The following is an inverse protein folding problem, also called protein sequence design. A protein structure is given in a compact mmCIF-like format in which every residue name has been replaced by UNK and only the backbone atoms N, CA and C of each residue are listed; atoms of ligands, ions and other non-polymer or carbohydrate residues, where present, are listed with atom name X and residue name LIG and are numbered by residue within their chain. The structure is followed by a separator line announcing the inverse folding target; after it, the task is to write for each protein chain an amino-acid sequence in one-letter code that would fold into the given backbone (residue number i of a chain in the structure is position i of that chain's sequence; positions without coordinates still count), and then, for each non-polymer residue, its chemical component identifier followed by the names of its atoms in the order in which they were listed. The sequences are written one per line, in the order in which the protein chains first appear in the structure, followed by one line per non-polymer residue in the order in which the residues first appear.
data_IF_782474503285
#
_entry.id   IF_782474503285
#
_cell.length_a   1.000
_cell.length_b   1.000
_cell.length_c   1.000
_cell.angle_alpha   90.00
_cell.angle_beta   90.00
_cell.angle_gamma   90.00
#
_symmetry.space_group_name_H-M   'P 1'
#
loop_
_entity.id
_entity.type
_entity.pdbx_description
1 polymer ?
#
# COMPACT_ATOMS: atom_id res chain seq x y z
N UNK A 1 -49.36 4.13 -12.04
CA UNK A 1 -48.99 5.53 -11.94
C UNK A 1 -48.87 5.80 -10.02
N UNK A 2 -49.92 5.62 -9.00
CA UNK A 2 -49.34 5.20 -7.48
C UNK A 2 -48.74 3.51 -7.08
N UNK A 3 -49.02 2.65 -8.23
CA UNK A 3 -48.64 1.46 -7.71
C UNK A 3 -47.55 1.20 -8.01
N UNK A 4 -46.89 1.89 -9.75
CA UNK A 4 -45.56 1.66 -9.89
C UNK A 4 -44.78 2.26 -9.09
N UNK A 5 -44.79 3.25 -9.01
CA UNK A 5 -43.69 4.33 -7.48
C UNK A 5 -44.12 3.43 -6.84
N UNK A 6 -44.70 2.77 -5.91
CA UNK A 6 -44.45 2.08 -4.75
C UNK A 6 -43.52 0.92 -5.02
N UNK A 7 -43.83 0.25 -6.10
CA UNK A 7 -43.25 -0.89 -6.59
C UNK A 7 -41.51 -0.88 -6.74
N UNK A 8 -41.38 0.33 -7.47
CA UNK A 8 -39.67 1.24 -7.15
C UNK A 8 -39.26 1.51 -5.95
N UNK A 9 -39.81 1.78 -5.03
CA UNK A 9 -39.71 2.46 -3.92
C UNK A 9 -39.42 0.93 -3.04
N UNK A 10 -40.34 -0.15 -3.28
CA UNK A 10 -40.26 -1.56 -2.57
C UNK A 10 -38.68 -2.36 -3.05
N UNK A 11 -39.07 -2.30 -4.75
CA UNK A 11 -36.98 -2.54 -5.27
C UNK A 11 -35.92 -2.23 -5.06
N UNK A 12 -36.52 -0.92 -4.52
CA UNK A 12 -35.15 0.06 -3.96
C UNK A 12 -34.62 -0.37 -2.07
N UNK A 13 -35.70 -0.37 -1.78
CA UNK A 13 -35.80 -1.09 -0.08
C UNK A 13 -35.40 -2.21 -0.54
N UNK A 14 -35.93 -3.19 -0.97
CA UNK A 14 -35.31 -4.44 -0.89
C UNK A 14 -34.00 -4.75 -1.58
N UNK A 15 -33.56 -4.18 -2.78
CA UNK A 15 -32.16 -4.12 -3.35
C UNK A 15 -30.77 -3.75 -2.22
N UNK A 16 -31.25 -2.83 -1.48
CA UNK A 16 -30.66 -2.02 -0.65
C UNK A 16 -30.22 -3.05 1.09
N UNK A 17 -31.84 -3.60 1.08
CA UNK A 17 -31.35 -4.67 2.59
C UNK A 17 -30.52 -5.66 2.29
N UNK A 18 -30.62 -6.13 0.80
CA UNK A 18 -29.84 -7.48 0.48
C UNK A 18 -28.52 -6.84 0.82
N UNK A 19 -28.24 -5.71 -0.11
CA UNK A 19 -26.28 -4.85 0.08
C UNK A 19 -25.80 -4.97 1.39
N UNK A 20 -27.09 -4.02 2.25
CA UNK A 20 -26.75 -4.01 3.71
C UNK A 20 -26.25 -5.47 4.57
N UNK A 21 -27.19 -6.72 3.79
CA UNK A 21 -26.98 -7.79 5.11
C UNK A 21 -26.14 -8.50 4.49
N UNK A 22 -26.09 -8.23 2.90
CA UNK A 22 -24.41 -9.12 2.21
C UNK A 22 -23.23 -8.76 3.09
N UNK A 23 -22.81 -7.45 3.52
CA UNK A 23 -21.88 -6.26 3.92
C UNK A 23 -22.12 -7.08 5.52
N UNK A 24 -23.22 -7.57 5.84
CA UNK A 24 -22.84 -7.35 7.71
C UNK A 24 -22.78 -8.39 8.20
N UNK A 25 -22.57 -9.79 6.52
CA UNK A 25 -21.85 -11.10 7.24
C UNK A 25 -19.94 -11.21 6.81
N UNK A 26 -20.07 -10.08 6.30
CA UNK A 26 -17.85 -9.87 6.35
C UNK A 26 -17.42 -10.39 7.27
N UNK A 27 -17.75 -10.09 8.61
CA UNK A 27 -17.17 -10.69 9.55
C UNK A 27 -16.71 -12.36 9.86
N UNK A 28 -17.81 -12.90 9.15
CA UNK A 28 -17.63 -14.53 9.20
C UNK A 28 -17.66 -15.37 7.72
N UNK A 29 -17.87 -14.51 6.73
CA UNK A 29 -17.63 -15.25 5.21
C UNK A 29 -16.85 -13.92 4.78
N UNK A 30 -15.96 -13.04 5.20
CA UNK A 30 -15.30 -12.13 4.33
C UNK A 30 -16.01 -11.20 3.27
N UNK A 31 -15.51 -10.48 2.78
CA UNK A 31 -15.59 -9.31 1.65
C UNK A 31 -16.57 -9.79 0.46
N UNK A 32 -15.42 -11.25 0.18
CA UNK A 32 -15.55 -11.74 -1.11
C UNK A 32 -17.41 -11.77 -2.03
N UNK A 33 -18.09 -12.70 -0.72
CA UNK A 33 -19.63 -12.45 -1.37
C UNK A 33 -19.97 -11.27 -1.36
N UNK A 34 -19.95 -10.21 -0.63
CA UNK A 34 -20.06 -9.10 -0.98
C UNK A 34 -19.67 -8.54 -2.22
N UNK A 35 -18.57 -8.72 -2.80
CA UNK A 35 -17.85 -8.59 -3.83
C UNK A 35 -18.64 -8.50 -4.93
N UNK A 36 -18.89 -10.17 -5.06
CA UNK A 36 -19.82 -10.76 -5.97
C UNK A 36 -21.18 -10.33 -6.22
N UNK A 37 -21.92 -10.11 -5.56
CA UNK A 37 -23.16 -9.48 -5.11
C UNK A 37 -23.48 -7.62 -6.02
N UNK A 38 -22.09 -7.50 -5.36
CA UNK A 38 -21.56 -5.78 -6.25
C UNK A 38 -21.54 -6.22 -7.58
N UNK A 39 -20.92 -6.94 -7.89
CA UNK A 39 -21.10 -7.10 -9.08
C UNK A 39 -21.62 -7.62 -9.86
N UNK A 40 -22.45 -8.23 -9.40
CA UNK A 40 -24.06 -9.04 -10.26
C UNK A 40 -24.83 -7.80 -10.21
N UNK A 41 -25.12 -7.33 -9.01
CA UNK A 41 -25.61 -5.82 -8.94
C UNK A 41 -25.29 -4.70 -10.09
N UNK A 42 -24.26 -4.69 -10.21
CA UNK A 42 -23.75 -3.93 -11.63
C UNK A 42 -23.56 -4.62 -12.77
N UNK A 43 -24.16 -5.56 -13.00
CA UNK A 43 -24.52 -6.25 -14.49
C UNK A 43 -26.21 -6.75 -14.88
N UNK A 44 -26.73 -6.14 -13.44
CA UNK A 44 -28.31 -6.35 -13.67
C UNK A 44 -28.52 -4.85 -13.92
N UNK A 45 -27.56 -3.89 -13.17
CA UNK A 45 -28.22 -2.81 -13.29
C UNK A 45 -27.86 -1.85 -15.20
N UNK A 46 -26.47 -2.70 -15.82
CA UNK A 46 -26.22 -2.48 -17.06
C UNK A 46 -27.86 -3.08 -17.98
N UNK A 47 -27.71 -3.95 -17.60
CA UNK A 47 -28.69 -4.37 -18.32
C UNK A 47 -29.96 -3.83 -18.43
N UNK A 48 -30.74 -3.39 -17.48
CA UNK A 48 -32.02 -2.83 -17.04
C UNK A 48 -31.72 -1.38 -17.45
N UNK A 49 -30.62 -0.89 -17.81
CA UNK A 49 -30.31 0.34 -18.10
C UNK A 49 -30.71 -0.02 -19.72
N UNK A 50 -30.12 -0.43 -20.06
CA UNK A 50 -29.96 -0.85 -21.57
C UNK A 50 -31.52 -1.58 -21.89
N UNK A 51 -31.69 -2.09 -21.42
CA UNK A 51 -34.00 -2.38 -21.65
C UNK A 51 -34.71 -1.22 -21.32
N UNK A 52 -33.82 0.17 -20.98
CA UNK A 52 -34.66 1.31 -21.01
C UNK A 52 -36.18 1.22 -20.22
N UNK A 53 -35.92 0.55 -18.98
CA UNK A 53 -37.10 0.10 -17.75
C UNK A 53 -37.17 1.56 -17.36
N UNK A 54 -38.28 2.09 -17.77
CA UNK A 54 -39.27 3.23 -17.25
C UNK A 54 -40.18 3.50 -16.23
N UNK A 55 -40.53 4.05 -15.19
CA UNK A 55 -41.48 4.16 -14.67
C UNK A 55 -41.59 5.63 -14.83
N UNK A 56 -43.35 6.07 -15.13
CA UNK A 56 -43.61 7.57 -15.81
C UNK A 56 -44.60 7.84 -14.66
N UNK A 57 -44.60 8.70 -14.04
CA UNK A 57 -45.06 9.73 -13.02
C UNK A 57 -45.44 11.05 -13.89
N UNK A 58 -46.57 11.58 -13.43
CA UNK A 58 -47.05 12.84 -14.09
C UNK A 58 -45.89 14.02 -14.46
N UNK A 59 -45.16 14.09 -15.56
CA UNK A 59 -43.89 15.48 -15.98
C UNK A 59 -42.79 14.61 -15.35
N UNK A 60 -42.87 13.31 -14.55
CA UNK A 60 -41.18 13.25 -14.81
C UNK A 60 -41.55 11.29 -14.89
N UNK A 61 -39.93 11.17 -16.29
CA UNK A 61 -39.74 9.97 -15.98
C UNK A 61 -38.49 9.47 -15.16
N UNK A 62 -38.66 8.00 -14.15
CA UNK A 62 -37.57 7.30 -13.39
C UNK A 62 -36.95 6.21 -14.53
N UNK A 63 -35.60 6.19 -14.47
CA UNK A 63 -35.15 5.01 -15.27
C UNK A 63 -34.04 4.28 -13.68
N UNK A 64 -35.40 3.19 -14.05
CA UNK A 64 -35.00 2.01 -13.15
C UNK A 64 -33.64 1.32 -12.65
N UNK A 65 -32.83 0.94 -14.17
CA UNK A 65 -31.56 0.88 -14.13
C UNK A 65 -30.84 1.38 -13.24
N UNK A 66 -30.70 2.94 -12.87
CA UNK A 66 -29.55 3.98 -12.79
C UNK A 66 -30.70 4.65 -11.30
N UNK A 67 -31.70 4.36 -11.04
CA UNK A 67 -32.70 5.00 -9.95
C UNK A 67 -32.62 3.77 -8.76
N UNK A 68 -32.68 2.66 -9.17
CA UNK A 68 -32.94 1.45 -7.80
C UNK A 68 -31.14 0.80 -7.68
N UNK A 69 -30.90 0.28 -9.03
CA UNK A 69 -29.47 -0.39 -8.66
C UNK A 69 -27.99 0.24 -8.15
N UNK A 70 -27.91 1.78 -9.07
CA UNK A 70 -27.02 2.62 -9.19
C UNK A 70 -26.76 3.57 -7.79
N UNK A 71 -28.07 2.92 -6.91
CA UNK A 71 -28.11 4.04 -5.89
C UNK A 71 -27.54 2.90 -4.51
N UNK A 72 -27.72 1.41 -4.84
CA UNK A 72 -27.72 0.37 -3.83
C UNK A 72 -25.84 0.56 -4.11
N UNK A 73 -25.48 0.38 -5.09
CA UNK A 73 -23.98 0.36 -5.24
C UNK A 73 -23.24 1.28 -4.78
N UNK A 74 -23.91 2.78 -4.80
CA UNK A 74 -23.02 3.69 -4.19
C UNK A 74 -23.55 3.32 -2.62
N UNK A 75 -24.21 2.76 -1.87
CA UNK A 75 -25.02 2.52 -0.47
C UNK A 75 -23.75 1.20 -0.50
N UNK A 76 -23.63 0.55 -1.37
CA UNK A 76 -22.29 -0.89 -1.01
C UNK A 76 -21.17 -0.10 -0.51
N UNK A 77 -20.41 0.89 -1.70
CA UNK A 77 -19.40 1.18 -2.16
C UNK A 77 -19.25 2.10 -0.14
N UNK A 78 -20.56 2.88 -0.25
CA UNK A 78 -20.38 3.86 1.16
C UNK A 78 -20.10 3.10 2.41
N UNK A 79 -21.05 2.28 2.73
CA UNK A 79 -21.02 1.47 3.99
C UNK A 79 -19.22 0.62 4.22
N UNK A 80 -18.38 0.26 2.64
CA UNK A 80 -17.54 -0.57 2.94
C UNK A 80 -16.44 0.46 2.55
N UNK A 81 -16.69 1.88 2.62
CA UNK A 81 -15.56 2.75 3.04
C UNK A 81 -15.58 3.58 4.47
N UNK A 82 -16.60 3.38 4.97
CA UNK A 82 -16.99 3.80 6.39
C UNK A 82 -16.59 2.73 7.44
N UNK A 83 -16.85 2.16 7.02
CA UNK A 83 -16.12 0.12 8.01
C UNK A 83 -14.74 -0.28 7.52
N UNK A 84 -14.65 -0.83 6.18
CA UNK A 84 -13.77 -1.41 5.78
C UNK A 84 -12.19 -0.80 5.02
N UNK A 85 -12.61 0.41 5.09
CA UNK A 85 -12.12 1.80 4.79
C UNK A 85 -11.44 1.64 3.21
N UNK A 86 -10.23 2.17 2.96
CA UNK A 86 -9.81 2.39 1.44
C UNK A 86 -9.82 1.82 0.69
N UNK A 87 -8.74 0.29 1.44
CA UNK A 87 -8.52 -0.49 0.08
C UNK A 87 -9.66 -1.87 -0.14
N UNK A 88 -10.12 -2.00 1.12
CA UNK A 88 -11.30 -2.16 0.59
C UNK A 88 -12.18 -1.64 -0.25
N UNK A 89 -12.74 -0.33 -0.48
CA UNK A 89 -13.47 0.19 -0.95
C UNK A 89 -12.95 0.32 -2.72
N UNK A 90 -11.27 0.47 -2.69
CA UNK A 90 -10.86 0.27 -3.95
C UNK A 90 -11.15 -0.91 -4.92
N UNK A 91 -11.34 -2.31 -3.83
CA UNK A 91 -11.94 -3.58 -4.64
C UNK A 91 -13.09 -2.91 -5.11
N UNK A 92 -14.18 -2.74 -4.61
CA UNK A 92 -15.53 -2.60 -4.90
C UNK A 92 -15.99 -1.71 -6.21
N UNK A 93 -14.79 -0.56 -6.07
CA UNK A 93 -15.07 0.03 -6.97
C UNK A 93 -14.32 -0.50 -8.57
N UNK A 94 -13.30 -1.07 -8.44
CA UNK A 94 -12.93 -1.41 -9.29
C UNK A 94 -13.74 -3.15 -9.91
N UNK A 95 -14.31 -3.52 -8.90
CA UNK A 95 -15.26 -4.51 -9.54
C UNK A 95 -16.51 -3.85 -10.32
N UNK A 96 -17.01 -2.56 -9.87
CA UNK A 96 -18.51 -1.71 -10.54
C UNK A 96 -17.83 -1.64 -12.12
N UNK A 97 -16.77 -0.57 -11.77
CA UNK A 97 -16.20 -0.06 -13.10
C UNK A 97 -15.68 -1.50 -14.03
N UNK A 98 -15.02 -2.13 -13.68
CA UNK A 98 -14.66 -3.26 -14.74
C UNK A 98 -15.48 -3.90 -15.18
N UNK A 99 -16.84 -4.67 -14.66
CA UNK A 99 -18.39 -5.08 -14.97
C UNK A 99 -19.18 -3.89 -15.86
N UNK A 100 -18.77 -2.58 -15.43
CA UNK A 100 -19.43 -1.63 -16.02
C UNK A 100 -18.71 -1.21 -17.56
N UNK A 101 -17.36 -1.92 -17.83
CA UNK A 101 -16.43 -2.21 -19.18
C UNK A 101 -17.00 -3.43 -19.88
N UNK A 102 -17.00 -4.54 -18.83
CA UNK A 102 -16.91 -5.26 -19.50
C UNK A 102 -18.05 -5.75 -20.16
N UNK A 103 -19.13 -5.77 -19.06
CA UNK A 103 -20.54 -5.94 -19.99
C UNK A 103 -21.16 -5.51 -21.29
N UNK A 104 -21.18 -4.38 -21.09
CA UNK A 104 -21.05 -3.36 -22.64
C UNK A 104 -20.12 -4.17 -23.57
N UNK A 105 -19.00 -4.56 -23.43
CA UNK A 105 -17.76 -5.15 -24.54
C UNK A 105 -18.51 -6.88 -25.02
N UNK A 106 -18.70 -7.30 -24.14
CA UNK A 106 -19.69 -8.23 -23.95
C UNK A 106 -20.83 -8.40 -25.04
N UNK A 107 -21.93 -7.19 -24.67
CA UNK A 107 -22.93 -7.27 -25.43
C UNK A 107 -22.80 -6.67 -26.80
N UNK A 108 -21.70 -6.02 -26.73
CA UNK A 108 -21.05 -5.69 -28.67
C UNK A 108 -20.67 -7.03 -29.23
N UNK A 109 -20.11 -7.45 -28.69
CA UNK A 109 -19.62 -8.67 -29.27
C UNK A 109 -20.81 -9.93 -29.46
N UNK A 110 -22.23 -10.21 -29.02
CA UNK A 110 -22.61 -10.56 -29.02
C UNK A 110 -23.70 -10.39 -29.85
N UNK A 111 -23.90 -8.78 -29.90
CA UNK A 111 -24.46 -7.97 -31.40
C UNK A 111 -23.59 -8.58 -32.64
N UNK A 112 -22.65 -8.36 -32.68
CA UNK A 112 -21.89 -9.00 -33.88
C UNK A 112 -22.31 -10.45 -34.74
N UNK A 113 -22.37 -11.25 -33.28
CA UNK A 113 -22.62 -12.95 -33.81
C UNK A 113 -24.95 -12.67 -33.71
N UNK A 114 -25.32 -12.11 -33.66
CA UNK A 114 -26.82 -11.91 -33.76
C UNK A 114 -26.85 -11.15 -34.91
N UNK A 115 -26.36 -10.21 -35.39
CA UNK A 115 -26.45 -9.96 -36.66
C UNK A 115 -25.99 -11.24 -37.85
N UNK A 116 -25.41 -12.25 -37.31
CA UNK A 116 -25.16 -13.17 -38.35
C UNK A 116 -26.09 -14.05 -38.18
N UNK A 117 -26.66 -14.53 -37.29
CA UNK A 117 -26.99 -15.68 -36.83
C UNK A 117 -28.71 -15.59 -37.30
N UNK A 118 -29.40 -14.77 -36.36
CA UNK A 118 -30.89 -14.63 -36.43
C UNK A 118 -31.13 -13.46 -35.57
N UNK A 119 -31.48 -12.45 -36.44
CA UNK A 119 -32.01 -10.99 -36.03
C UNK A 119 -33.10 -10.72 -35.05
N UNK A 120 -33.76 -11.60 -34.73
CA UNK A 120 -35.37 -11.81 -33.75
C UNK A 120 -34.65 -11.61 -32.57
N UNK A 121 -33.30 -12.19 -32.19
CA UNK A 121 -32.73 -12.04 -31.15
C UNK A 121 -31.98 -10.78 -30.50
N UNK A 122 -32.17 -10.14 -31.09
CA UNK A 122 -31.63 -9.07 -30.85
C UNK A 122 -32.42 -7.72 -29.87
N UNK A 123 -33.17 -8.12 -29.31
CA UNK A 123 -34.13 -7.44 -28.58
C UNK A 123 -34.08 -7.88 -26.99
N UNK A 124 -33.29 -9.20 -27.06
CA UNK A 124 -32.73 -10.10 -25.50
C UNK A 124 -31.33 -9.14 -25.33
N UNK A 125 -31.03 -8.23 -25.97
CA UNK A 125 -29.63 -7.62 -26.06
C UNK A 125 -29.99 -6.19 -26.48
N UNK A 126 -30.35 -5.46 -26.07
CA UNK A 126 -30.09 -4.07 -26.67
C UNK A 126 -29.06 -3.20 -27.21
N UNK A 127 -29.07 -2.28 -28.11
CA UNK A 127 -28.33 -1.72 -28.60
C UNK A 127 -27.85 -0.93 -27.42
N UNK A 128 -26.12 -0.26 -27.17
CA UNK A 128 -25.54 0.03 -26.59
C UNK A 128 -25.09 1.84 -26.92
N UNK A 129 -25.76 2.55 -25.89
CA UNK A 129 -25.10 3.90 -26.35
C UNK A 129 -23.90 4.26 -25.63
N UNK A 130 -21.94 4.47 -26.00
CA UNK A 130 -20.99 4.85 -25.85
C UNK A 130 -21.39 5.90 -24.98
N UNK A 131 -21.99 6.70 -25.26
CA UNK A 131 -21.91 7.78 -24.54
C UNK A 131 -22.49 7.85 -22.94
N UNK A 132 -23.76 7.35 -22.87
CA UNK A 132 -24.25 6.88 -21.80
C UNK A 132 -23.46 5.94 -20.50
N UNK A 133 -22.62 5.38 -21.33
CA UNK A 133 -21.70 4.53 -20.35
C UNK A 133 -20.49 5.23 -19.90
N UNK A 134 -19.99 6.12 -20.86
CA UNK A 134 -18.57 6.93 -20.30
C UNK A 134 -19.25 7.75 -19.69
N UNK A 135 -20.34 7.98 -19.73
CA UNK A 135 -21.11 9.25 -18.99
C UNK A 135 -20.92 8.62 -17.14
N UNK A 136 -21.52 7.34 -17.20
CA UNK A 136 -21.76 6.03 -16.25
C UNK A 136 -20.47 6.04 -15.52
N UNK A 137 -19.65 5.73 -16.06
CA UNK A 137 -18.16 5.72 -15.53
C UNK A 137 -17.38 6.61 -15.48
N UNK A 138 -17.54 7.73 -15.92
CA UNK A 138 -16.72 8.75 -15.60
C UNK A 138 -17.41 9.58 -14.21
N UNK A 139 -18.85 9.48 -14.05
CA UNK A 139 -20.11 9.29 -12.33
C UNK A 139 -19.33 8.65 -11.47
N UNK A 140 -19.36 7.52 -12.00
CA UNK A 140 -19.31 6.73 -10.71
C UNK A 140 -17.68 6.68 -10.17
N UNK A 141 -16.82 7.18 -11.01
CA UNK A 141 -15.35 7.25 -10.53
C UNK A 141 -15.10 8.59 -9.55
N UNK A 142 -16.17 9.82 -10.10
CA UNK A 142 -15.71 10.99 -9.34
C UNK A 142 -16.89 11.06 -8.14
N UNK A 143 -18.09 10.17 -8.26
CA UNK A 143 -18.68 9.86 -6.99
C UNK A 143 -17.94 9.36 -6.00
N UNK A 144 -17.19 8.29 -6.25
CA UNK A 144 -16.41 7.89 -5.44
C UNK A 144 -15.62 9.16 -4.68
N UNK A 145 -14.77 9.70 -5.52
CA UNK A 145 -13.76 10.66 -4.86
C UNK A 145 -14.55 11.53 -4.03
N UNK A 146 -15.90 12.04 -4.41
CA UNK A 146 -16.26 12.96 -3.74
C UNK A 146 -17.02 12.37 -2.32
N UNK A 147 -17.71 11.31 -2.29
CA UNK A 147 -18.17 10.30 -1.03
C UNK A 147 -16.88 10.19 -0.09
N UNK A 148 -15.79 9.89 -0.37
CA UNK A 148 -14.75 10.10 0.61
C UNK A 148 -14.17 11.09 0.94
N UNK A 149 -14.28 12.23 0.01
CA UNK A 149 -14.14 13.63 0.59
C UNK A 149 -14.82 14.63 1.28
N UNK A 150 -16.53 13.90 0.94
CA UNK A 150 -17.64 14.49 1.89
C UNK A 150 -17.40 13.93 3.55
N UNK A 151 -17.55 12.50 3.80
CA UNK A 151 -17.86 12.03 4.13
C UNK A 151 -16.42 12.30 5.65
N UNK A 152 -15.08 12.41 4.93
CA UNK A 152 -13.88 13.02 5.90
C UNK A 152 -13.93 14.74 6.36
N UNK A 153 -14.83 15.44 4.94
CA UNK A 153 -14.92 17.37 5.54
C UNK A 153 -16.27 17.13 6.36
N UNK A 154 -17.01 16.64 6.64
CA UNK A 154 -18.31 16.59 7.18
C UNK A 154 -17.64 15.11 8.96
N UNK A 155 -17.10 14.71 8.93
CA UNK A 155 -16.31 14.21 10.36
C UNK A 155 -14.83 15.28 10.70
N UNK A 156 -15.13 16.32 10.34
CA UNK A 156 -13.94 16.75 11.12
C UNK A 156 -14.51 17.53 12.46
N UNK A 157 -13.85 17.31 13.44
CA UNK A 157 -14.42 18.05 15.29
C UNK A 157 -14.90 19.08 15.08
N UNK A 158 -14.34 19.98 14.26
CA UNK A 158 -14.66 21.54 13.72
C UNK A 158 -16.08 21.98 14.01
N UNK A 159 -16.78 20.83 12.97
CA UNK A 159 -18.07 20.82 12.55
C UNK A 159 -19.21 20.29 13.79
N UNK A 160 -18.01 19.32 14.30
CA UNK A 160 -19.21 18.88 15.46
C UNK A 160 -20.70 18.49 14.98
N UNK A 161 -20.98 17.82 14.12
CA UNK A 161 -21.48 17.39 12.99
C UNK A 161 -22.30 15.56 14.11
N UNK A 162 -23.50 15.42 14.35
CA UNK A 162 -23.75 14.68 14.36
C UNK A 162 -23.63 13.14 13.22
N UNK A 163 -23.73 11.80 13.75
CA UNK A 163 -23.10 10.83 12.89
C UNK A 163 -24.25 10.62 12.06
N UNK A 164 -25.99 10.79 12.29
CA UNK A 164 -26.81 10.54 11.46
C UNK A 164 -27.02 12.01 10.32
N UNK A 165 -27.16 13.17 10.72
CA UNK A 165 -26.65 13.72 10.06
C UNK A 165 -25.67 13.83 8.70
N UNK A 166 -24.52 13.95 9.61
CA UNK A 166 -23.01 13.40 8.38
C UNK A 166 -23.59 12.24 6.90
N UNK A 167 -24.43 11.20 7.80
CA UNK A 167 -24.18 10.00 6.84
C UNK A 167 -25.63 10.50 6.04
N UNK A 168 -26.21 11.52 6.37
CA UNK A 168 -27.50 11.94 5.45
C UNK A 168 -26.86 12.61 4.49
N UNK A 169 -26.17 13.33 4.80
CA UNK A 169 -25.74 14.85 3.62
C UNK A 169 -24.95 14.43 3.00
N UNK A 170 -23.79 13.31 3.18
CA UNK A 170 -22.71 12.43 2.65
C UNK A 170 -23.31 11.90 1.51
N UNK A 171 -24.52 10.69 1.89
CA UNK A 171 -25.08 10.19 0.66
C UNK A 171 -26.22 11.19 -0.19
N UNK A 172 -26.30 11.79 0.18
CA UNK A 172 -27.52 12.89 -0.76
C UNK A 172 -26.85 13.89 -1.73
N UNK A 173 -25.31 14.24 -0.84
CA UNK A 173 -24.24 14.82 -2.14
C UNK A 173 -23.83 13.88 -2.71
N UNK A 174 -23.67 13.27 -2.63
CA UNK A 174 -23.07 11.95 -3.66
C UNK A 174 -23.65 11.66 -4.86
N UNK A 175 -25.22 11.33 -4.40
CA UNK A 175 -26.39 11.18 -4.94
C UNK A 175 -26.53 12.21 -6.29
N UNK A 176 -26.76 13.90 -5.50
CA UNK A 176 -26.66 15.15 -6.58
C UNK A 176 -25.54 14.74 -7.16
N UNK A 177 -24.81 14.82 -6.93
CA UNK A 177 -23.20 15.27 -7.70
C UNK A 177 -23.32 14.30 -9.21
N UNK A 178 -23.99 13.05 -8.62
CA UNK A 178 -24.26 11.77 -9.30
C UNK A 178 -25.52 12.56 -10.75
N UNK A 179 -26.08 12.70 -10.29
CA UNK A 179 -27.31 13.34 -10.86
C UNK A 179 -26.76 14.41 -11.95
N UNK A 180 -25.94 15.30 -11.31
CA UNK A 180 -25.32 16.24 -12.13
C UNK A 180 -24.19 16.05 -13.38
N UNK A 181 -23.33 15.05 -12.99
CA UNK A 181 -22.25 14.56 -13.84
C UNK A 181 -22.87 13.08 -14.95
N UNK A 182 -24.00 12.65 -14.29
CA UNK A 182 -24.24 11.61 -15.14
C UNK A 182 -25.35 12.18 -16.41
N UNK A 183 -26.45 12.59 -15.64
CA UNK A 183 -27.35 13.21 -16.58
C UNK A 183 -26.64 14.50 -17.92
N UNK A 184 -25.27 15.52 -17.18
CA UNK A 184 -24.83 16.54 -17.94
C UNK A 184 -24.36 15.56 -19.76
N UNK A 185 -23.41 14.15 -18.74
CA UNK A 185 -22.68 13.67 -19.74
C UNK A 185 -23.50 12.72 -20.86
N UNK A 186 -24.83 12.05 -19.74
CA UNK A 186 -25.16 11.16 -20.98
C UNK A 186 -26.68 11.84 -22.05
N UNK A 187 -26.95 13.10 -21.22
CA UNK A 187 -28.14 13.72 -21.86
C UNK A 187 -27.90 15.12 -22.65
N UNK A 188 -26.53 15.47 -22.00
CA UNK A 188 -27.10 17.34 -22.57
C UNK A 188 -26.98 17.53 -23.57
N UNK A 189 -27.75 18.79 -24.20
CA UNK A 189 -28.10 18.96 -26.14
C UNK A 189 -29.16 18.15 -26.47
N UNK A 190 -29.92 17.28 -25.75
CA UNK A 190 -31.30 16.37 -25.93
C UNK A 190 -32.14 16.84 -25.27
N UNK A 191 -33.49 17.68 -26.02
CA UNK A 191 -34.87 17.86 -25.53
C UNK A 191 -35.33 17.51 -24.57
N UNK A 192 -34.87 15.89 -23.94
CA UNK A 192 -35.43 15.39 -22.71
C UNK A 192 -34.10 16.20 -21.06
N UNK A 193 -33.39 16.16 -21.59
CA UNK A 193 -31.75 16.91 -20.46
C UNK A 193 -32.71 17.22 -19.24
N UNK A 194 -33.40 18.66 -19.40
CA UNK A 194 -33.46 19.45 -17.84
C UNK A 194 -34.97 18.44 -17.56
N UNK A 195 -35.75 17.67 -17.96
CA UNK A 195 -36.95 16.95 -17.19
C UNK A 195 -36.27 15.36 -16.49
N UNK A 196 -35.41 14.83 -17.02
CA UNK A 196 -34.66 13.64 -16.60
C UNK A 196 -33.54 14.12 -15.54
N UNK A 197 -33.16 15.66 -15.68
CA UNK A 197 -31.93 15.90 -14.45
C UNK A 197 -33.09 16.57 -13.46
N UNK A 198 -33.92 17.02 -13.31
CA UNK A 198 -34.89 17.14 -12.24
C UNK A 198 -35.50 16.13 -11.27
N UNK A 199 -36.13 15.43 -12.68
CA UNK A 199 -36.66 14.23 -11.91
C UNK A 199 -35.93 13.06 -11.44
N UNK A 200 -34.82 13.11 -11.80
CA UNK A 200 -33.29 12.53 -11.37
C UNK A 200 -33.18 12.91 -9.97
N UNK A 201 -33.46 14.35 -9.97
CA UNK A 201 -32.58 15.16 -8.30
C UNK A 201 -34.11 14.61 -7.42
N UNK A 202 -35.21 14.72 -7.99
CA UNK A 202 -36.19 14.00 -6.68
C UNK A 202 -36.41 12.71 -6.77
N UNK A 203 -36.24 11.85 -7.60
CA UNK A 203 -36.13 10.53 -7.16
C UNK A 203 -35.04 10.35 -5.99
N UNK A 204 -33.91 11.07 -6.11
CA UNK A 204 -32.78 10.50 -5.32
C UNK A 204 -32.45 11.32 -3.83
N UNK A 205 -33.88 12.29 -3.84
CA UNK A 205 -33.66 12.51 -2.35
C UNK A 205 -34.97 11.78 -1.66
N UNK A 206 -36.20 11.91 -2.48
CA UNK A 206 -36.88 10.54 -1.82
C UNK A 206 -36.43 9.19 -1.62
N UNK A 207 -35.57 8.65 -2.22
CA UNK A 207 -35.06 7.46 -1.92
C UNK A 207 -33.57 7.80 -1.05
N UNK A 208 -33.39 8.75 -0.94
CA UNK A 208 -32.27 9.10 0.22
C UNK A 208 -33.04 8.77 1.66
N UNK A 209 -34.02 9.58 1.96
CA UNK A 209 -34.82 9.73 2.61
C UNK A 209 -35.63 8.48 3.08
N UNK A 210 -35.87 7.80 2.13
CA UNK A 210 -36.84 6.50 2.47
C UNK A 210 -35.46 5.23 3.34
N UNK A 211 -34.24 5.79 2.22
CA UNK A 211 -33.23 4.68 3.27
C UNK A 211 -32.11 4.92 4.18
N UNK A 212 -32.34 6.42 4.33
CA UNK A 212 -31.28 6.80 5.44
C UNK A 212 -31.85 6.14 6.82
N UNK A 213 -33.19 5.80 7.25
CA UNK A 213 -33.40 4.93 8.47
C UNK A 213 -32.62 3.58 8.50
N UNK A 214 -32.96 2.76 7.57
CA UNK A 214 -31.94 1.71 7.54
C UNK A 214 -30.33 1.83 7.35
N UNK A 215 -29.74 2.84 6.49
CA UNK A 215 -28.28 3.18 6.76
C UNK A 215 -27.96 3.39 8.34
N UNK A 216 -28.72 4.51 8.50
CA UNK A 216 -28.26 5.04 10.16
C UNK A 216 -28.63 3.84 11.24
N UNK A 217 -29.46 2.86 10.79
CA UNK A 217 -29.91 1.81 12.06
C UNK A 217 -28.87 1.13 11.90
N UNK A 218 -28.27 0.65 10.20
CA UNK A 218 -27.08 -0.11 10.22
C UNK A 218 -25.85 0.32 10.84
N UNK A 219 -25.68 1.27 10.66
CA UNK A 219 -24.40 2.17 11.00
C UNK A 219 -24.17 1.54 12.65
N UNK A 220 -25.56 2.08 13.40
CA UNK A 220 -25.57 2.28 14.62
C UNK A 220 -25.61 1.17 15.66
N UNK A 221 -26.16 -0.22 15.29
CA UNK A 221 -26.30 -1.73 15.24
C UNK A 221 -24.67 -2.08 15.21
N UNK A 222 -24.10 -1.96 14.03
CA UNK A 222 -22.41 -2.43 13.60
C UNK A 222 -21.89 -1.97 14.34
N UNK A 223 -21.47 -0.54 14.51
CA UNK A 223 -20.90 0.16 15.37
C UNK A 223 -20.76 -0.75 17.15
N UNK A 224 -22.73 -0.88 17.63
CA UNK A 224 -22.64 -1.66 18.98
C UNK A 224 -21.69 -2.69 18.91
N UNK A 225 -22.26 -3.75 17.68
CA UNK A 225 -21.90 -5.24 17.54
C UNK A 225 -20.45 -5.14 17.89
N UNK A 226 -19.63 -4.40 16.63
CA UNK A 226 -18.07 -5.09 16.26
C UNK A 226 -17.64 -3.88 17.17
N UNK A 227 -17.96 -2.91 17.82
CA UNK A 227 -16.81 -2.01 18.94
C UNK A 227 -16.01 -1.06 17.74
N UNK A 228 -16.08 -1.00 16.53
CA UNK A 228 -15.10 -0.41 15.62
C UNK A 228 -15.73 1.64 15.78
N UNK A 229 -14.74 1.83 16.31
CA UNK A 229 -14.82 3.61 16.13
C UNK A 229 -14.47 3.55 15.34
N UNK A 230 -15.43 4.37 14.13
CA UNK A 230 -15.86 5.17 12.73
C UNK A 230 -14.22 6.11 13.00
N UNK A 231 -13.43 5.92 12.26
CA UNK A 231 -12.24 6.11 12.56
C UNK A 231 -11.92 7.19 11.49
N UNK A 232 -11.76 8.65 11.70
CA UNK A 232 -12.14 9.59 10.71
C UNK A 232 -10.75 9.19 10.17
N UNK A 233 -10.36 8.10 8.40
CA UNK A 233 -9.68 8.18 7.80
C UNK A 233 -9.18 8.89 6.48
N UNK A 234 -8.35 9.43 6.87
CA UNK A 234 -8.31 10.61 5.65
C UNK A 234 -7.86 9.58 4.47
N UNK A 235 -8.86 10.44 3.42
CA UNK A 235 -8.59 9.72 2.20
C UNK A 235 -7.31 9.85 1.30
N UNK A 236 -6.54 10.88 1.64
CA UNK A 236 -5.26 11.22 1.02
C UNK A 236 -4.07 9.90 1.40
N UNK A 237 -4.78 9.51 2.43
CA UNK A 237 -3.83 8.30 3.00
C UNK A 237 -3.62 6.85 1.64
N UNK A 238 -4.56 7.00 0.47
CA UNK A 238 -4.39 5.95 -0.55
C UNK A 238 -3.27 6.62 -1.28
N UNK A 239 -3.12 7.75 -1.51
CA UNK A 239 -2.35 8.49 -1.92
C UNK A 239 -0.73 8.43 -0.88
N UNK A 240 -1.20 8.34 0.46
CA UNK A 240 0.14 8.62 1.70
C UNK A 240 0.31 7.44 1.67
N UNK A 241 -0.20 6.44 2.02
CA UNK A 241 0.53 4.96 2.00
C UNK A 241 1.70 4.33 1.30
N UNK A 242 1.40 4.85 0.18
CA UNK A 242 2.41 3.81 -0.76
C UNK A 242 4.11 5.32 -0.69
N UNK A 243 3.44 6.75 -0.32
CA UNK A 243 4.39 7.31 -0.03
C UNK A 243 5.12 7.79 1.07
N UNK A 244 4.20 7.37 2.10
CA UNK A 244 4.83 6.87 4.12
C UNK A 244 5.66 5.78 3.07
N UNK A 245 5.30 4.95 3.46
CA UNK A 245 6.19 3.49 3.25
C UNK A 245 7.34 3.80 2.08
N UNK A 246 7.40 4.58 1.22
CA UNK A 246 8.05 4.70 0.34
C UNK A 246 9.45 5.60 1.02
N UNK A 247 8.93 6.84 1.89
CA UNK A 247 9.96 7.55 2.23
C UNK A 247 9.97 6.95 3.75
N UNK A 248 10.05 6.28 3.91
CA UNK A 248 10.24 5.11 5.35
C UNK A 248 11.25 4.34 4.89
N UNK A 249 11.06 3.16 3.96
CA UNK A 249 11.99 2.84 3.08
C UNK A 249 13.59 3.52 2.61
N UNK A 250 12.73 4.78 2.34
CA UNK A 250 14.56 5.51 1.37
C UNK A 250 15.22 6.16 2.63
N UNK A 251 14.29 6.32 3.76
CA UNK A 251 15.38 6.50 5.10
C UNK A 251 16.06 5.95 5.51
N UNK A 252 15.26 4.54 5.53
CA UNK A 252 16.19 3.29 6.22
C UNK A 252 17.47 3.10 5.14
N UNK A 253 17.33 3.20 4.31
CA UNK A 253 18.41 2.87 3.19
C UNK A 253 19.29 3.77 3.50
N UNK A 254 18.92 5.12 3.44
CA UNK A 254 19.97 5.92 3.40
C UNK A 254 20.73 5.99 4.70
N UNK A 255 19.97 5.60 6.26
CA UNK A 255 20.88 4.93 7.24
C UNK A 255 21.47 3.81 7.22
N UNK A 256 21.05 2.66 6.70
CA UNK A 256 22.18 1.26 6.38
C UNK A 256 23.22 1.97 5.45
N UNK A 257 23.24 2.78 4.54
CA UNK A 257 24.32 3.11 3.60
C UNK A 257 25.26 3.96 4.49
N UNK A 258 24.91 5.08 5.18
CA UNK A 258 25.73 5.53 6.04
C UNK A 258 26.20 5.10 7.01
N UNK A 259 25.48 4.14 7.74
CA UNK A 259 26.37 2.83 8.68
C UNK A 259 27.56 2.63 7.85
N UNK A 260 27.17 1.44 6.86
CA UNK A 260 28.16 1.09 6.16
C UNK A 260 29.19 1.56 6.09
N UNK A 261 29.19 3.04 5.35
CA UNK A 261 30.42 4.13 5.39
C UNK A 261 31.31 4.39 6.28
N UNK A 262 30.92 4.52 7.39
CA UNK A 262 31.55 4.61 8.87
C UNK A 262 32.22 3.54 9.17
N UNK A 263 31.62 1.91 9.01
CA UNK A 263 32.06 0.86 9.25
C UNK A 263 33.20 1.17 8.43
N UNK A 264 33.30 0.71 6.89
CA UNK A 264 34.70 0.60 5.91
C UNK A 264 35.22 1.59 6.34
N UNK A 265 35.03 3.06 6.78
CA UNK A 265 36.36 4.18 7.59
C UNK A 265 36.87 3.48 8.47
N UNK A 266 36.01 2.58 9.62
CA UNK A 266 37.04 2.21 10.53
C UNK A 266 37.75 1.31 10.48
N UNK A 267 37.40 -0.02 9.30
CA UNK A 267 38.10 -1.08 9.27
C UNK A 267 39.04 -0.96 8.06
N UNK A 268 39.43 0.45 7.23
CA UNK A 268 40.77 1.03 6.90
C UNK A 268 41.21 1.79 8.02
N UNK A 269 41.05 2.97 8.99
CA UNK A 269 41.45 3.06 9.72
C UNK A 269 42.70 1.97 10.34
N UNK A 270 41.53 1.61 11.31
CA UNK A 270 41.68 -0.13 12.01
C UNK A 270 43.65 -0.70 11.25
N UNK A 271 43.14 -1.14 9.72
CA UNK A 271 43.68 -1.75 8.44
C UNK A 271 45.63 -0.50 9.14
N UNK A 272 45.24 0.23 8.87
CA UNK A 272 46.36 1.28 8.74
C UNK A 272 47.03 1.93 10.10
N UNK A 273 46.26 1.28 11.29
CA UNK A 273 46.69 1.79 12.98
C UNK A 273 47.32 0.17 13.03
N UNK A 274 47.18 -1.11 12.32
CA UNK A 274 48.18 -1.98 12.35
C UNK A 274 49.01 -2.18 11.77
N UNK A 275 49.40 -1.59 10.36
CA UNK A 275 50.26 -1.66 9.84
C UNK A 275 51.29 -0.73 10.42
N UNK A 276 50.56 0.34 10.89
CA UNK A 276 51.60 1.45 11.45
C UNK A 276 52.23 0.61 12.80
N UNK A 277 51.76 0.00 13.58
CA UNK A 277 51.85 -0.49 14.42
C UNK A 277 53.32 -2.25 14.57
N UNK A 278 52.90 -2.54 13.02
CA UNK A 278 53.58 -3.40 12.67
C UNK A 278 54.98 -2.41 12.51
N UNK A 279 54.91 -1.95 11.99
CA UNK A 279 56.92 -1.40 11.31
C UNK A 279 56.98 -0.44 12.49
N UNK A 280 56.25 0.20 13.86
CA UNK A 280 56.87 0.43 15.10
C UNK A 280 57.57 -0.97 15.28
N UNK A 281 56.98 -1.90 15.46
CA UNK A 281 57.82 -3.06 15.87
C UNK A 281 58.64 -3.33 14.90
N UNK A 282 58.81 -3.24 13.85
CA UNK A 282 59.44 -3.94 12.92
C UNK A 282 61.16 -2.94 13.66
N UNK A 283 61.03 -1.86 13.26
CA UNK A 283 62.05 -0.29 13.83
C UNK A 283 62.69 -0.95 14.73
N UNK A 284 61.75 -1.05 15.79
CA UNK A 284 62.28 -1.16 17.59
C UNK A 284 63.21 -2.41 17.55
N UNK A 285 62.83 -3.82 16.60
CA UNK A 285 63.38 -4.77 16.63
C UNK A 285 65.04 -4.77 15.55
N UNK A 286 65.56 -3.59 15.33
CA UNK A 286 66.73 -3.24 14.60
C UNK A 286 67.48 -2.34 16.24
N UNK A 287 68.44 -3.70 15.95
CA UNK A 287 69.63 -3.09 17.14
C UNK A 287 70.86 -2.34 16.81
N UNK A 288 71.16 -1.35 17.13
CA UNK A 288 72.37 -0.57 16.65
C UNK A 288 73.50 -1.36 16.85
N UNK A 289 74.72 -2.01 16.23
CA UNK A 289 75.34 -3.07 16.45
C UNK A 289 76.53 -1.76 16.15
N UNK A 290 77.68 -1.59 16.59
CA UNK A 290 78.84 -1.19 16.17
C UNK A 290 79.76 -1.90 15.23
N UNK A 291 79.64 -1.16 13.65
CA UNK A 291 80.55 -2.14 13.15
C UNK A 291 81.71 -2.75 13.67
N UNK A 292 82.83 -2.33 13.99
CA UNK A 292 84.19 -2.47 14.55
C UNK A 292 83.84 -3.43 15.77
N UNK A 293 83.17 -2.89 16.60
CA UNK A 293 83.43 -4.25 18.09
C UNK A 293 82.16 -4.97 18.66
N UNK A 294 81.23 -4.46 17.79
CA UNK A 294 79.56 -5.74 17.99
C UNK A 294 78.84 -5.31 18.82
N UNK A 295 79.51 -4.39 19.71
CA UNK A 295 78.97 -3.46 20.85
C UNK A 295 76.74 -2.91 20.25
N UNK A 296 76.10 -3.09 20.84
CA UNK A 296 74.91 -2.37 20.85
C UNK A 296 74.48 -1.34 21.74
N UNK A 297 73.80 -0.58 21.06
CA UNK A 297 74.00 1.13 21.64
C UNK A 297 72.22 1.08 22.25
N UNK A 298 72.29 1.09 23.46
CA UNK A 298 70.69 1.38 24.45
C UNK A 298 69.74 2.85 23.57
N UNK A 299 68.69 3.27 24.10
CA UNK A 299 68.27 4.27 24.05
C UNK A 299 68.71 5.33 24.63
N UNK A 300 69.23 5.30 25.58
CA UNK A 300 70.29 6.26 25.82
C UNK A 300 71.71 6.75 25.76
N UNK A 301 71.94 5.99 24.40
CA UNK A 301 72.95 6.52 23.76
C UNK A 301 74.34 5.61 24.20
N UNK A 302 74.60 4.85 25.31
CA UNK A 302 75.32 4.53 25.63
C UNK A 302 75.76 2.63 25.05
N UNK A 303 76.81 2.17 24.95
CA UNK A 303 77.31 1.26 23.83
C UNK A 303 77.94 0.11 25.31
N UNK A 304 76.72 -1.24 24.96
CA UNK A 304 77.34 -2.21 25.51
C UNK A 304 77.44 -3.50 24.95
N UNK A 305 78.20 -4.38 25.44
CA UNK A 305 78.06 -5.72 24.83
C UNK A 305 77.21 -6.45 24.51
N UNK A 306 77.19 -7.49 23.70
CA UNK A 306 75.83 -8.15 22.99
C UNK A 306 75.45 -8.87 24.18
N UNK A 307 75.94 -9.93 25.15
CA UNK A 307 75.30 -10.75 25.74
C UNK A 307 74.45 -9.71 27.45
N UNK A 308 75.60 -9.11 27.50
CA UNK A 308 75.05 -7.58 28.62
C UNK A 308 73.81 -7.17 28.00
N UNK A 309 73.42 -6.63 26.67
CA UNK A 309 72.21 -5.73 26.53
C UNK A 309 71.04 -7.04 26.24
N UNK A 310 71.33 -8.48 25.50
CA UNK A 310 70.20 -9.10 25.51
C UNK A 310 69.92 -9.37 26.68
N UNK A 311 70.81 -9.80 27.56
CA UNK A 311 69.96 -10.27 29.34
C UNK A 311 69.51 -9.39 29.46
N UNK A 312 69.71 -8.09 29.67
CA UNK A 312 68.69 -7.43 30.20
C UNK A 312 67.74 -6.81 29.81
N UNK A 313 67.40 -7.26 28.27
CA UNK A 313 66.02 -6.78 27.36
C UNK A 313 65.71 -7.72 26.89
N UNK A 314 65.58 -9.00 27.34
CA UNK A 314 64.63 -10.25 27.33
C UNK A 314 64.86 -11.31 28.23
N UNK A 315 64.39 -12.37 27.98
CA UNK A 315 64.10 -13.64 29.12
C UNK A 315 65.77 -14.18 28.57
N UNK A 316 66.74 -14.19 28.04
CA UNK A 316 67.53 -14.86 27.46
C UNK A 316 68.40 -15.04 28.54
N UNK A 317 69.04 -16.14 28.46
CA UNK A 317 70.38 -16.58 29.05
C UNK A 317 71.35 -17.39 28.82
N UNK A 318 72.75 -16.26 28.51
CA UNK A 318 73.85 -16.87 28.30
C UNK A 318 74.83 -18.12 29.13
N UNK A 319 75.26 -19.44 28.06
CA UNK A 319 75.94 -20.33 28.94
C UNK A 319 77.55 -20.35 27.63
N UNK A 320 78.70 -20.46 28.44
CA UNK A 320 79.62 -20.20 27.63
C UNK A 320 79.68 -21.67 26.95
N UNK A 321 79.90 -22.10 25.45
CA UNK A 321 80.30 -22.88 24.91
C UNK A 321 81.06 -22.40 24.00
N UNK A 322 82.04 -23.66 23.22
CA UNK A 322 83.29 -23.05 22.28
C UNK A 322 82.76 -24.62 21.56
N UNK A 323 82.16 -23.89 20.07
CA UNK A 323 81.39 -24.42 18.87
C UNK A 323 82.68 -25.67 18.52
N UNK A 324 82.00 -26.67 17.86
CA UNK A 324 83.11 -27.46 17.21
C UNK A 324 84.64 -27.33 16.06
N UNK A 325 83.83 -26.29 15.43
CA UNK A 325 84.92 -25.59 14.41
C UNK A 325 85.91 -24.72 15.44
N UNK A 326 85.28 -23.60 16.31
CA UNK A 326 86.24 -23.04 17.23
C UNK A 326 87.19 -24.14 17.63
N UNK A 327 86.95 -24.83 18.62
CA UNK A 327 87.79 -25.70 19.41
C UNK A 327 88.67 -26.43 18.40
N UNK A 328 88.29 -26.96 16.96
CA UNK A 328 89.63 -27.28 16.18
C UNK A 328 90.25 -26.31 16.06
N UNK A 329 89.88 -25.45 15.27
CA UNK A 329 90.69 -24.29 15.10
C UNK A 329 91.81 -23.75 15.78
N UNK A 330 91.35 -23.44 17.06
CA UNK A 330 91.85 -22.97 18.25
C UNK A 330 92.58 -23.86 19.18
N UNK A 331 91.89 -25.16 19.54
CA UNK A 331 92.85 -25.95 20.32
C UNK A 331 92.72 -27.59 19.08
N UNK A 332 93.78 -27.62 17.88
CA UNK A 332 93.69 -28.59 17.13
C UNK A 332 94.06 -30.08 18.24
N UNK A 333 94.75 -29.99 18.91
CA UNK A 333 95.26 -31.20 20.00
C UNK A 333 94.67 -31.60 20.83
N UNK A 334 93.79 -30.52 21.18
CA UNK A 334 92.31 -31.00 22.17
C UNK A 334 91.60 -32.26 21.45
N UNK A 335 91.39 -33.69 21.97
CA UNK A 335 90.39 -34.56 21.44
C UNK A 335 89.49 -34.14 21.94
N UNK A 336 88.59 -33.23 21.34
CA UNK A 336 86.78 -32.82 21.62
C UNK A 336 86.17 -33.77 21.31
N UNK A 337 85.77 -34.73 22.65
CA UNK A 337 84.77 -35.41 22.48
C UNK A 337 83.15 -34.54 21.47
N UNK A 338 82.91 -34.87 20.39
CA UNK A 338 81.83 -34.26 20.13
C UNK A 338 80.84 -35.26 20.39
N UNK A 339 80.03 -34.85 21.59
CA UNK A 339 78.78 -35.17 22.62
C UNK A 339 78.70 -34.99 24.01
N UNK A 340 78.36 -33.87 24.35
CA UNK A 340 77.24 -33.71 25.23
C UNK A 340 76.45 -32.63 25.39
N UNK A 341 75.01 -32.59 24.55
CA UNK A 341 74.28 -32.33 24.82
C UNK A 341 73.72 -32.31 26.51
N UNK A 342 73.52 -31.69 27.39
CA UNK A 342 73.13 -31.38 28.52
C UNK A 342 71.83 -30.91 28.06
N UNK A 343 70.62 -31.29 29.00
CA UNK A 343 69.76 -31.11 28.81
C UNK A 343 69.00 -29.09 29.25
#
# INVERSE_FOLDING_TARGET
MRSELLILIAEAITVYFVVLWAHSLRGRLGLAHFYALIGGLTAVMVWVTDAGVRVNVPGISFMVGSTVFYTALLLGVFVVYVFDGPRATRIAISTIIGLGIMVPLVTAVLHLQIQISDTTRAAYFPPQSLRIYTASIVAAFADLIFLAMAWEFLGKPRLNMPLWLRSFLTLLGVMWLDVVLFATGAFAGTPGYFSIMTGTFVSRLVISICVFPFLYWYITWQNRVHGMEIENRPVLAILKEVTEVRLELSLAQQEIERRKKVEREKEELIGSLQAALNEVKRLRGILPTCAYCKNIRDEQGNWHQLEYYIQNHSEAKFSHGICPECAKTHFPDAKVNATRERP
#
